data_IF_381757128046
#
_entry.id   IF_381757128046
#
_cell.length_a   1.000
_cell.length_b   1.000
_cell.length_c   1.000
_cell.angle_alpha   90.00
_cell.angle_beta   90.00
_cell.angle_gamma   90.00
#
_symmetry.space_group_name_H-M   'P 1'
#
loop_
_entity.id
_entity.type
_entity.pdbx_description
1 polymer ?
#
# COMPACT_ATOMS: atom_id res chain seq x y z
N UNK A 1 9.58 14.02 8.00
CA UNK A 1 10.50 14.65 7.36
C UNK A 1 10.51 16.34 7.49
N UNK A 2 9.00 16.88 7.74
CA UNK A 2 8.38 17.95 7.36
C UNK A 2 8.23 18.33 8.62
N UNK A 3 8.91 19.38 9.12
CA UNK A 3 9.10 20.35 10.88
C UNK A 3 7.41 21.19 10.40
N UNK A 4 6.78 21.43 11.71
CA UNK A 4 5.69 22.30 11.97
C UNK A 4 6.12 23.73 11.84
N UNK A 5 7.15 24.30 11.92
CA UNK A 5 7.84 25.53 11.82
C UNK A 5 9.02 25.98 10.76
N UNK A 6 9.04 27.25 10.66
CA UNK A 6 9.84 27.72 9.59
C UNK A 6 11.05 27.15 10.06
N UNK A 7 12.02 26.52 8.96
CA UNK A 7 13.70 26.28 9.52
C UNK A 7 13.81 25.11 9.94
N UNK A 8 12.47 24.49 10.62
CA UNK A 8 12.68 23.09 11.36
C UNK A 8 12.81 21.86 10.38
N UNK A 9 12.44 21.81 9.05
CA UNK A 9 12.40 20.87 8.02
C UNK A 9 13.47 20.69 7.52
N UNK A 10 14.65 21.40 7.38
CA UNK A 10 15.57 20.74 6.75
C UNK A 10 16.80 20.37 8.10
N UNK A 11 16.76 20.46 9.41
CA UNK A 11 17.60 19.67 10.05
C UNK A 11 16.32 17.82 10.33
N UNK A 12 15.11 18.17 10.42
CA UNK A 12 14.94 16.90 10.72
C UNK A 12 15.38 15.82 8.91
N UNK A 13 15.01 16.99 8.04
CA UNK A 13 15.07 15.93 6.68
C UNK A 13 16.85 15.03 7.06
N UNK A 14 17.92 16.27 7.19
CA UNK A 14 18.93 15.85 7.44
C UNK A 14 19.17 14.38 8.43
N UNK A 15 18.23 14.60 10.05
CA UNK A 15 18.47 13.69 10.59
C UNK A 15 18.18 12.56 10.12
N UNK A 16 17.06 12.13 9.32
CA UNK A 16 16.47 11.00 8.95
C UNK A 16 17.75 10.19 7.39
N UNK A 17 18.13 11.21 7.01
CA UNK A 17 18.94 11.19 5.87
C UNK A 17 20.56 10.39 6.97
N UNK A 18 20.65 10.75 7.82
CA UNK A 18 22.05 10.57 8.59
C UNK A 18 21.45 9.10 9.44
N UNK A 19 20.43 8.76 9.84
CA UNK A 19 20.06 7.71 10.51
C UNK A 19 20.43 6.45 9.71
N UNK A 20 19.76 6.58 7.57
CA UNK A 20 19.83 6.03 6.86
C UNK A 20 20.67 5.24 6.52
N UNK A 21 22.48 6.56 6.95
CA UNK A 21 23.45 6.21 6.14
C UNK A 21 24.12 4.69 6.31
N UNK A 22 24.58 4.19 5.50
CA UNK A 22 25.27 2.56 5.22
C UNK A 22 23.97 1.74 4.95
N UNK A 23 22.95 2.54 4.96
CA UNK A 23 21.64 1.86 4.01
C UNK A 23 20.63 2.12 3.51
N UNK A 24 19.32 1.80 3.37
CA UNK A 24 18.03 2.37 2.73
C UNK A 24 17.32 3.52 3.53
N UNK A 25 17.20 4.91 3.06
CA UNK A 25 15.84 5.27 3.39
C UNK A 25 14.29 5.36 2.40
N UNK A 26 13.41 4.74 3.12
CA UNK A 26 12.49 4.63 2.64
C UNK A 26 11.72 5.13 3.04
N UNK A 27 10.56 5.97 1.86
CA UNK A 27 10.03 7.23 2.23
C UNK A 27 8.47 6.77 1.33
N UNK A 28 7.62 6.21 2.65
CA UNK A 28 6.01 5.89 1.78
C UNK A 28 5.46 7.53 1.52
N UNK A 29 4.27 7.47 0.79
CA UNK A 29 3.46 8.44 0.14
C UNK A 29 4.55 9.54 0.11
N UNK A 30 5.72 9.54 -0.69
CA UNK A 30 6.34 10.56 -1.01
C UNK A 30 6.27 12.00 -1.25
N UNK A 31 4.90 11.68 -2.43
CA UNK A 31 4.70 12.97 -2.68
C UNK A 31 3.94 13.77 -1.92
N UNK A 32 3.79 13.68 -0.41
CA UNK A 32 2.85 14.16 0.46
C UNK A 32 4.01 15.09 1.41
N UNK A 33 5.41 15.26 0.97
CA UNK A 33 6.47 16.36 0.72
C UNK A 33 6.09 17.36 0.59
N UNK A 34 5.18 17.25 -0.55
CA UNK A 34 5.05 18.65 -1.07
C UNK A 34 3.59 18.84 -1.54
N UNK A 35 3.01 19.78 -0.92
CA UNK A 35 1.40 20.22 -1.27
C UNK A 35 0.92 21.28 -2.28
N UNK A 36 2.20 21.39 -3.09
CA UNK A 36 1.84 22.89 -4.11
C UNK A 36 3.13 23.67 -3.81
N UNK A 37 2.83 24.69 -4.96
CA UNK A 37 3.87 25.51 -5.15
C UNK A 37 3.96 26.60 -3.53
N UNK A 38 3.10 26.91 -2.93
CA UNK A 38 3.15 27.75 -1.75
C UNK A 38 3.92 27.09 -0.55
N UNK A 39 3.91 25.57 -0.50
CA UNK A 39 4.92 24.71 0.46
C UNK A 39 6.12 24.98 0.33
N UNK A 40 6.82 26.05 0.96
CA UNK A 40 8.08 26.43 1.03
C UNK A 40 8.59 25.39 2.09
N UNK A 41 8.06 24.57 2.89
CA UNK A 41 8.48 23.92 3.75
C UNK A 41 8.38 22.57 3.23
N UNK A 42 7.75 22.12 2.32
CA UNK A 42 8.28 20.89 1.37
C UNK A 42 9.12 21.16 0.55
N UNK A 43 9.46 21.68 -0.12
CA UNK A 43 10.54 22.11 -1.17
C UNK A 43 11.87 22.29 0.17
N UNK A 44 12.05 22.83 0.88
CA UNK A 44 13.03 22.58 1.60
C UNK A 44 12.97 21.43 2.10
N UNK A 45 12.65 20.55 2.33
CA UNK A 45 12.52 19.10 2.22
C UNK A 45 13.25 18.42 1.47
N UNK A 46 12.69 18.50 -0.05
CA UNK A 46 13.04 17.74 -1.02
C UNK A 46 14.94 18.35 -1.42
N UNK A 47 14.72 20.05 -1.14
CA UNK A 47 16.34 20.42 -1.48
C UNK A 47 17.38 19.55 -0.35
N UNK A 48 16.72 19.67 0.71
CA UNK A 48 17.54 18.98 1.98
C UNK A 48 18.21 17.11 1.16
N UNK A 49 16.81 16.43 1.01
CA UNK A 49 16.93 15.42 0.40
C UNK A 49 17.91 14.96 -1.20
N UNK A 50 17.36 15.89 -1.73
CA UNK A 50 18.42 15.90 -3.00
C UNK A 50 19.86 16.15 -2.54
N UNK A 51 20.14 17.44 -1.93
CA UNK A 51 21.72 17.44 -1.13
C UNK A 51 21.88 16.19 -0.95
N UNK A 52 21.62 15.46 0.57
CA UNK A 52 22.02 14.28 1.14
C UNK A 52 22.03 13.44 0.02
N UNK A 53 21.47 13.23 -1.10
CA UNK A 53 21.98 12.05 -1.96
C UNK A 53 22.84 12.49 -2.52
N UNK A 54 23.48 13.47 -2.69
CA UNK A 54 24.57 13.59 -3.55
C UNK A 54 25.54 13.80 -2.82
N UNK A 55 25.65 14.50 -1.42
CA UNK A 55 26.82 14.45 -0.51
C UNK A 55 27.14 12.74 0.04
N UNK A 56 25.80 11.77 -0.32
CA UNK A 56 26.41 10.78 0.65
C UNK A 56 25.74 9.32 -0.76
N UNK A 57 26.21 9.60 -2.14
CA UNK A 57 25.74 8.69 -3.18
C UNK A 57 26.33 7.48 -3.07
N UNK A 58 27.71 6.67 -2.36
CA UNK A 58 28.43 5.83 -2.00
C UNK A 58 27.89 5.26 -1.13
N UNK A 59 26.95 5.90 0.05
CA UNK A 59 26.90 5.08 1.13
C UNK A 59 25.32 5.67 1.34
N UNK A 60 24.15 6.02 0.66
CA UNK A 60 22.50 6.11 0.62
C UNK A 60 21.99 5.49 -0.42
N UNK A 61 21.64 4.53 0.08
CA UNK A 61 20.11 4.61 -0.90
C UNK A 61 18.59 5.36 -0.60
N UNK A 62 18.23 5.84 -1.25
CA UNK A 62 16.22 6.49 -1.34
C UNK A 62 15.73 5.46 -2.13
N UNK A 63 14.28 5.35 -1.51
CA UNK A 63 13.21 4.55 -1.97
C UNK A 63 12.21 5.32 -2.02
N UNK A 64 11.72 6.40 -2.83
CA UNK A 64 10.29 6.94 -2.47
C UNK A 64 9.17 5.67 -3.07
N UNK A 65 8.34 5.78 -2.72
CA UNK A 65 7.39 4.84 -2.32
C UNK A 65 5.37 6.08 -2.38
N UNK A 66 4.45 5.67 -3.79
CA UNK A 66 3.86 6.26 -3.52
C UNK A 66 2.53 5.66 -4.62
N UNK A 67 1.42 6.77 -5.06
CA UNK A 67 0.64 6.21 -6.08
C UNK A 67 1.38 6.96 -7.71
N UNK A 68 1.05 6.44 -8.59
CA UNK A 68 2.04 6.22 -9.92
C UNK A 68 1.64 8.00 -10.59
N UNK A 69 0.44 8.34 -9.92
CA UNK A 69 0.11 9.84 -10.90
C UNK A 69 0.80 10.84 -9.38
N UNK A 70 0.43 10.30 -8.80
CA UNK A 70 0.88 11.51 -7.60
C UNK A 70 2.32 11.93 -7.74
N UNK A 71 3.17 10.58 -7.51
CA UNK A 71 4.64 10.33 -7.66
C UNK A 71 4.93 11.00 -8.98
N UNK A 72 4.45 11.28 -10.44
CA UNK A 72 4.78 11.75 -11.68
C UNK A 72 4.65 13.17 -10.92
N UNK A 73 3.44 13.47 -10.66
CA UNK A 73 3.83 15.63 -10.11
C UNK A 73 4.45 15.56 -9.72
N UNK A 74 4.82 14.60 -8.25
CA UNK A 74 5.71 15.32 -7.06
C UNK A 74 7.37 15.07 -8.10
N UNK A 75 7.73 14.17 -8.51
CA UNK A 75 9.04 14.39 -9.69
C UNK A 75 9.27 15.58 -10.32
N UNK A 76 7.89 16.28 -10.76
CA UNK A 76 7.89 17.75 -11.42
C UNK A 76 8.21 19.17 -10.86
N UNK A 77 7.87 18.79 -9.61
CA UNK A 77 7.93 19.70 -8.31
C UNK A 77 9.19 20.28 -8.47
N UNK A 78 10.39 19.85 -8.72
CA UNK A 78 12.00 20.18 -8.83
C UNK A 78 12.54 19.51 -9.97
N UNK A 79 13.50 20.07 -10.60
CA UNK A 79 14.18 19.00 -11.45
C UNK A 79 15.24 18.65 -11.58
N UNK A 80 15.62 18.57 -10.11
CA UNK A 80 16.87 18.29 -9.43
C UNK A 80 16.44 16.44 -8.63
N UNK A 81 14.88 16.53 -8.87
CA UNK A 81 14.20 15.07 -7.61
C UNK A 81 13.96 14.47 -9.20
N UNK A 82 13.89 14.97 -10.49
CA UNK A 82 13.54 13.71 -11.86
C UNK A 82 15.12 13.25 -12.31
N UNK A 83 15.79 14.10 -12.20
CA UNK A 83 17.88 13.44 -11.99
C UNK A 83 17.98 12.41 -11.48
N UNK A 84 17.84 12.55 -10.11
CA UNK A 84 18.41 11.66 -9.31
C UNK A 84 17.39 10.64 -8.87
N UNK A 85 15.75 10.29 -9.51
CA UNK A 85 15.25 9.10 -9.60
C UNK A 85 15.33 8.10 -10.64
N UNK A 86 16.45 8.10 -11.54
CA UNK A 86 16.17 7.03 -13.04
C UNK A 86 15.41 6.12 -13.11
N UNK A 87 15.86 5.43 -12.00
CA UNK A 87 15.11 3.92 -11.70
C UNK A 87 13.48 4.16 -11.19
N UNK A 88 12.62 4.06 -12.26
CA UNK A 88 11.42 3.97 -11.85
C UNK A 88 10.64 2.68 -11.72
N UNK A 89 10.23 2.23 -10.73
CA UNK A 89 9.56 0.84 -10.91
C UNK A 89 8.42 1.00 -10.49
N UNK A 90 7.04 0.75 -11.51
CA UNK A 90 5.93 0.65 -11.90
C UNK A 90 5.50 -1.13 -11.24
N UNK A 91 4.62 -0.89 -10.30
CA UNK A 91 3.42 -1.81 -9.42
C UNK A 91 2.46 -1.90 -9.95
N UNK A 92 1.97 -2.48 -11.20
CA UNK A 92 0.18 -3.00 -11.90
C UNK A 92 -0.42 -3.50 -10.51
N UNK A 93 -1.77 -2.93 -10.46
CA UNK A 93 -2.71 -3.66 -9.68
C UNK A 93 -2.67 -5.15 -10.06
N UNK A 94 -3.03 -5.78 -9.03
CA UNK A 94 -3.57 -6.90 -9.32
C UNK A 94 -4.52 -7.73 -10.26
N UNK A 95 -4.80 -8.32 -11.03
CA UNK A 95 -6.17 -8.79 -11.78
C UNK A 95 -7.18 -9.28 -10.70
N UNK A 96 -8.48 -9.34 -11.07
CA UNK A 96 -9.41 -10.61 -10.43
C UNK A 96 -8.56 -12.03 -10.12
N UNK A 97 -8.30 -12.31 -10.69
CA UNK A 97 -7.53 -13.83 -10.55
C UNK A 97 -6.25 -14.07 -9.54
N UNK A 98 -5.56 -12.94 -9.93
CA UNK A 98 -4.76 -12.72 -8.56
C UNK A 98 -5.25 -12.26 -7.13
N UNK A 99 -6.03 -11.42 -7.03
CA UNK A 99 -7.17 -11.38 -6.32
C UNK A 99 -7.64 -12.41 -5.62
N UNK A 100 -8.29 -13.55 -6.47
CA UNK A 100 -8.81 -14.63 -6.16
C UNK A 100 -7.31 -15.74 -5.17
N UNK A 101 -6.37 -15.59 -5.49
CA UNK A 101 -5.22 -16.19 -5.41
C UNK A 101 -4.57 -15.71 -3.86
N UNK A 102 -4.33 -14.42 -4.22
CA UNK A 102 -4.45 -13.82 -2.97
C UNK A 102 -5.19 -14.04 -1.75
N UNK A 103 -6.08 -14.07 -1.58
CA UNK A 103 -7.29 -14.38 -0.50
C UNK A 103 -7.40 -15.78 -0.16
N UNK A 104 -6.87 -16.63 -1.47
CA UNK A 104 -6.78 -18.61 -0.88
C UNK A 104 -5.53 -18.46 0.22
N UNK A 105 -4.48 -17.65 -0.40
CA UNK A 105 -3.30 -17.43 0.88
C UNK A 105 -3.64 -17.06 1.85
N UNK A 106 -4.34 -15.76 2.23
CA UNK A 106 -4.52 -14.91 3.14
C UNK A 106 -5.44 -16.24 4.24
N UNK A 107 -6.63 -16.63 3.95
CA UNK A 107 -7.55 -18.05 4.35
C UNK A 107 -6.47 -18.82 4.78
N UNK A 108 -5.52 -19.42 3.95
CA UNK A 108 -4.50 -20.24 4.44
C UNK A 108 -3.88 -19.92 5.43
N UNK A 109 -3.23 -18.84 5.11
CA UNK A 109 -2.10 -18.16 6.54
C UNK A 109 -2.77 -18.45 7.69
N UNK A 110 -4.16 -17.99 7.75
CA UNK A 110 -5.22 -17.65 8.74
C UNK A 110 -5.44 -18.88 9.42
N UNK A 111 -5.00 -20.51 9.24
CA UNK A 111 -5.79 -21.63 9.47
C UNK A 111 -6.99 -22.13 8.75
N UNK A 112 -7.30 -21.22 7.68
CA UNK A 112 -8.98 -21.44 6.92
C UNK A 112 -8.74 -21.69 6.24
N UNK A 113 -9.65 -22.75 5.51
CA UNK A 113 -9.68 -23.47 3.98
C UNK A 113 -11.00 -22.75 3.42
N UNK A 114 -10.70 -22.69 2.07
CA UNK A 114 -11.67 -21.77 1.47
C UNK A 114 -12.51 -22.84 0.67
N UNK A 115 -13.97 -22.65 0.52
CA UNK A 115 -14.90 -23.67 -0.25
C UNK A 115 -14.42 -23.45 -1.89
N UNK A 116 -14.11 -24.25 -2.31
CA UNK A 116 -13.96 -24.83 -3.96
C UNK A 116 -15.27 -23.61 -4.90
N UNK A 117 -16.36 -23.25 -4.53
CA UNK A 117 -17.76 -22.85 -4.48
C UNK A 117 -17.82 -21.50 -4.40
N UNK A 118 -16.43 -21.29 -3.47
CA UNK A 118 -16.25 -19.58 -3.65
C UNK A 118 -15.29 -18.47 -4.47
N UNK A 119 -14.65 -19.43 -5.47
CA UNK A 119 -14.42 -19.12 -6.38
C UNK A 119 -14.35 -18.14 -7.31
N UNK A 120 -15.84 -18.98 -8.02
CA UNK A 120 -16.79 -18.01 -8.85
C UNK A 120 -17.01 -16.58 -8.45
N UNK A 121 -17.58 -16.67 -7.46
CA UNK A 121 -18.35 -15.45 -7.04
C UNK A 121 -17.44 -14.50 -6.17
N UNK A 122 -16.11 -14.74 -5.78
CA UNK A 122 -14.57 -14.18 -5.56
C UNK A 122 -14.51 -13.35 -7.01
N UNK A 123 -14.28 -14.23 -8.24
CA UNK A 123 -13.55 -13.44 -9.32
C UNK A 123 -14.70 -12.60 -9.83
N UNK A 124 -16.02 -12.75 -9.49
CA UNK A 124 -16.73 -12.10 -9.84
C UNK A 124 -16.92 -10.34 -9.10
N UNK A 125 -16.81 -10.70 -8.23
CA UNK A 125 -16.86 -9.88 -7.43
C UNK A 125 -15.47 -8.54 -7.40
N UNK A 126 -14.19 -9.40 -7.23
CA UNK A 126 -13.42 -8.94 -7.91
C UNK A 126 -13.11 -7.68 -9.06
N UNK A 127 -13.96 -8.70 -10.23
CA UNK A 127 -13.97 -8.04 -11.36
C UNK A 127 -15.21 -6.80 -11.48
N UNK A 128 -16.41 -6.95 -10.60
CA UNK A 128 -16.97 -5.73 -10.41
C UNK A 128 -16.49 -4.28 -9.61
N UNK A 129 -15.28 -4.84 -8.35
CA UNK A 129 -15.22 -3.86 -7.94
C UNK A 129 -13.94 -2.98 -8.93
N UNK A 130 -13.21 -3.45 -9.68
CA UNK A 130 -12.07 -2.83 -10.22
C UNK A 130 -13.08 -1.95 -11.91
N UNK A 131 -14.16 -2.51 -12.05
CA UNK A 131 -14.78 -2.06 -12.77
C UNK A 131 -15.84 -0.63 -12.55
N UNK A 132 -15.96 -0.82 -11.31
CA UNK A 132 -17.02 0.13 -10.55
C UNK A 132 -16.30 0.95 -9.19
N UNK A 133 -15.55 0.77 -8.79
CA UNK A 133 -14.78 1.04 -7.57
C UNK A 133 -13.99 1.78 -7.99
N UNK A 134 -13.49 3.40 -6.72
CA UNK A 134 -12.70 4.16 -7.63
C UNK A 134 -11.32 3.59 -7.00
N UNK A 135 -10.24 4.04 -8.33
CA UNK A 135 -9.19 3.15 -8.23
C UNK A 135 -8.39 4.02 -7.01
N UNK A 136 -8.24 4.60 -6.30
CA UNK A 136 -7.87 5.24 -5.43
C UNK A 136 -8.41 4.51 -4.21
N UNK A 137 -9.19 3.70 -4.21
CA UNK A 137 -9.73 3.17 -2.55
C UNK A 137 -10.03 2.20 -3.13
N UNK A 138 -9.25 1.43 -4.07
CA UNK A 138 -9.46 -0.12 -5.11
C UNK A 138 -8.31 -0.80 -4.11
N UNK A 139 -7.94 -0.73 -2.67
CA UNK A 139 -6.92 -0.98 -2.65
C UNK A 139 -5.97 -2.55 -2.60
N UNK A 140 -6.83 -3.14 -3.80
CA UNK A 140 -6.02 -4.32 -3.96
C UNK A 140 -5.76 -5.40 -3.16
N UNK A 141 -4.66 -5.80 -3.14
CA UNK A 141 -4.59 -6.82 -1.84
C UNK A 141 -5.18 -6.28 -0.26
N UNK A 142 -4.91 -5.20 -0.10
CA UNK A 142 -5.59 -4.92 0.94
C UNK A 142 -7.57 -5.08 0.46
N UNK A 143 -8.01 -5.16 -0.14
CA UNK A 143 -9.18 -5.44 -0.18
C UNK A 143 -9.44 -7.11 -0.54
N UNK A 144 -8.60 -7.59 -0.57
CA UNK A 144 -8.46 -9.17 -0.58
C UNK A 144 -8.56 -9.60 0.75
N UNK A 145 -7.92 -8.83 1.92
CA UNK A 145 -7.27 -9.17 2.98
C UNK A 145 -8.82 -8.59 3.97
N UNK A 146 -9.07 -7.32 3.61
CA UNK A 146 -10.63 -7.30 4.31
C UNK A 146 -11.79 -8.02 4.29
N UNK A 147 -11.89 -8.40 2.32
CA UNK A 147 -12.78 -9.31 2.50
C UNK A 147 -12.86 -10.83 3.13
N UNK A 148 -11.41 -11.14 3.57
CA UNK A 148 -11.48 -12.71 4.25
C UNK A 148 -11.90 -12.40 5.60
N UNK A 149 -11.05 -11.21 6.04
CA UNK A 149 -11.58 -11.08 7.68
C UNK A 149 -13.05 -10.57 8.11
N UNK A 150 -13.82 -9.96 7.28
CA UNK A 150 -15.48 -9.77 7.02
C UNK A 150 -15.44 -11.41 7.05
N UNK A 151 -15.26 -12.37 6.26
CA UNK A 151 -15.95 -13.64 6.01
C UNK A 151 -15.37 -14.62 7.03
N UNK A 152 -14.22 -14.11 7.69
CA UNK A 152 -13.75 -15.26 9.56
C UNK A 152 -15.34 -14.46 10.25
N UNK A 153 -15.54 -13.01 10.47
CA UNK A 153 -16.19 -12.97 11.21
C UNK A 153 -17.77 -13.65 11.43
N UNK A 154 -18.08 -13.88 9.93
CA UNK A 154 -19.45 -14.19 9.47
C UNK A 154 -19.60 -16.01 9.43
N UNK A 155 -18.42 -15.91 9.21
CA UNK A 155 -17.78 -17.61 9.31
C UNK A 155 -18.37 -18.22 11.38
N UNK A 156 -17.78 -17.23 11.44
CA UNK A 156 -18.23 -17.78 13.76
C UNK A 156 -19.59 -17.50 13.88
N UNK A 157 -20.00 -16.17 13.21
CA UNK A 157 -21.56 -16.21 13.46
C UNK A 157 -22.08 -17.27 13.00
N UNK A 158 -21.99 -17.89 11.87
CA UNK A 158 -23.16 -19.08 11.00
C UNK A 158 -22.84 -20.01 12.18
N UNK A 159 -21.30 -20.32 12.47
CA UNK A 159 -20.83 -21.51 13.53
C UNK A 159 -21.44 -21.88 14.86
N UNK A 160 -22.43 -20.26 15.03
CA UNK A 160 -22.71 -20.14 16.73
C UNK A 160 -24.05 -20.94 16.07
N UNK A 161 -24.65 -20.51 15.33
CA UNK A 161 -26.35 -20.97 14.97
C UNK A 161 -26.47 -22.52 14.55
N UNK A 162 -24.94 -23.29 13.95
CA UNK A 162 -24.57 -24.33 13.64
C UNK A 162 -24.82 -25.33 15.08
N UNK A 163 -25.63 -26.87 14.24
CA UNK A 163 -25.69 -27.67 15.19
C UNK A 163 -24.21 -28.01 15.57
N UNK A 164 -23.51 -28.52 16.45
CA UNK A 164 -22.27 -29.02 16.85
C UNK A 164 -21.86 -29.96 16.20
N UNK A 165 -22.50 -31.27 15.67
CA UNK A 165 -22.32 -31.96 14.58
C UNK A 165 -21.82 -31.53 13.64
N UNK A 166 -22.19 -30.57 12.56
CA UNK A 166 -22.48 -30.02 11.73
C UNK A 166 -21.09 -28.68 11.80
N UNK A 167 -20.61 -28.41 12.56
CA UNK A 167 -19.89 -26.98 12.82
C UNK A 167 -18.41 -27.37 12.15
N UNK A 168 -18.49 -26.48 10.89
CA UNK A 168 -17.03 -26.68 10.52
C UNK A 168 -16.33 -25.01 11.01
N UNK A 169 -15.29 -24.73 11.66
CA UNK A 169 -14.45 -23.51 12.24
C UNK A 169 -13.63 -23.34 11.41
N UNK A 170 -13.27 -23.94 10.46
CA UNK A 170 -12.25 -23.28 9.62
C UNK A 170 -12.45 -22.92 7.44
N UNK A 171 -14.11 -23.92 7.94
CA UNK A 171 -14.30 -23.63 6.23
C UNK A 171 -15.21 -22.39 6.41
N UNK A 172 -14.47 -21.63 4.91
CA UNK A 172 -15.40 -20.56 4.88
C UNK A 172 -16.08 -20.97 3.44
N UNK A 173 -17.51 -20.64 3.42
CA UNK A 173 -18.63 -21.18 2.45
C UNK A 173 -18.51 -19.16 1.33
N UNK A 174 -19.22 -19.61 0.67
CA UNK A 174 -20.10 -18.36 -0.16
C UNK A 174 -20.57 -17.36 0.41
N UNK A 175 -21.54 -18.05 1.50
CA UNK A 175 -22.37 -16.76 2.42
C UNK A 175 -21.53 -15.87 3.61
N UNK A 176 -20.26 -16.44 3.44
CA UNK A 176 -19.60 -15.91 4.28
C UNK A 176 -19.18 -14.88 3.63
N UNK A 177 -19.06 -14.41 2.87
CA UNK A 177 -18.61 -13.13 2.02
C UNK A 177 -19.60 -12.29 1.72
N UNK A 178 -20.64 -12.72 1.86
CA UNK A 178 -22.02 -11.56 1.33
C UNK A 178 -21.64 -10.83 0.44
N UNK A 179 -21.62 -11.41 -1.05
CA UNK A 179 -21.47 -10.68 -2.42
C UNK A 179 -22.56 -10.16 -2.95
#
# INVERSE_FOLDING_TARGET
LVGQYVGHTAPLTQKAIQAALGGVLFIDEAYSLYRGKDDSFGLEAIDTLVKGMEDHRDDLVVILAGYSREMEEFLTANSGLRSRFPNIIEFPDYTAGELVEITKSIVASKGYRLAPACEIPLLAYYQRQQQEGDPRTNGNGRMARNKVEEAVIACSRRNVRTPEAQRDLELLLPEDFGF
#
